data_IF_975130316606
#
_entry.id   IF_975130316606
#
_cell.length_a   1.000
_cell.length_b   1.000
_cell.length_c   1.000
_cell.angle_alpha   90.00
_cell.angle_beta   90.00
_cell.angle_gamma   90.00
#
_symmetry.space_group_name_H-M   'P 1'
#
loop_
_entity.id
_entity.type
_entity.pdbx_description
1 polymer ?
#
# COMPACT_ATOMS: atom_id res chain seq x y z
N UNK A 1 29.64 13.51 4.61
CA UNK A 1 29.63 12.03 4.42
C UNK A 1 28.90 11.81 3.00
N UNK A 2 28.77 11.16 1.75
CA UNK A 2 28.58 11.35 0.19
C UNK A 2 27.35 10.48 0.55
N UNK A 3 26.41 10.83 0.27
CA UNK A 3 24.81 10.32 0.20
C UNK A 3 25.10 9.19 -0.98
N UNK A 4 23.72 7.99 -0.99
CA UNK A 4 24.32 7.02 -1.68
C UNK A 4 23.19 7.36 -2.92
N UNK A 5 23.81 6.92 -4.17
CA UNK A 5 22.76 7.41 -5.47
C UNK A 5 22.47 6.14 -5.84
N UNK A 6 21.09 6.21 -6.23
CA UNK A 6 20.74 4.92 -7.16
C UNK A 6 20.83 5.48 -8.32
N UNK A 7 22.07 4.62 -9.08
CA UNK A 7 21.86 4.65 -10.76
C UNK A 7 21.63 3.16 -11.52
N UNK A 8 19.96 3.94 -12.10
CA UNK A 8 18.91 2.66 -12.09
C UNK A 8 18.77 3.02 -14.40
N UNK A 9 19.44 1.72 -14.81
CA UNK A 9 19.32 2.12 -16.02
C UNK A 9 17.95 2.22 -17.00
N UNK A 10 16.88 1.39 -16.86
CA UNK A 10 16.05 1.18 -16.61
C UNK A 10 14.64 1.06 -16.18
N UNK A 11 14.01 1.68 -15.80
CA UNK A 11 12.61 1.26 -14.79
C UNK A 11 11.23 1.30 -16.17
N UNK A 12 10.60 -0.13 -16.17
CA UNK A 12 9.11 -0.12 -16.45
C UNK A 12 7.84 -0.28 -15.79
N UNK A 13 7.14 0.29 -15.85
CA UNK A 13 5.75 0.09 -14.68
C UNK A 13 4.77 -0.43 -15.96
N UNK A 14 4.00 -1.14 -15.30
CA UNK A 14 3.09 -1.80 -16.44
C UNK A 14 1.52 -1.24 -15.51
N UNK A 15 1.38 -0.59 -14.30
CA UNK A 15 0.18 0.48 -14.04
C UNK A 15 0.73 1.22 -12.86
N UNK A 16 -0.04 2.50 -12.54
CA UNK A 16 0.31 3.42 -11.84
C UNK A 16 -1.16 3.90 -11.00
N UNK A 17 -1.61 3.00 -10.61
CA UNK A 17 -2.98 3.23 -10.02
C UNK A 17 -3.61 4.15 -8.93
N UNK A 18 -4.55 4.04 -7.88
CA UNK A 18 -5.23 5.00 -7.30
C UNK A 18 -4.11 5.61 -6.36
N UNK A 19 -3.79 6.86 -6.12
CA UNK A 19 -3.52 7.65 -5.14
C UNK A 19 -1.54 7.09 -5.12
N UNK A 20 -1.17 6.54 -6.25
CA UNK A 20 0.25 5.87 -6.45
C UNK A 20 1.02 7.18 -7.25
N UNK A 21 1.97 6.96 -6.23
CA UNK A 21 3.23 8.04 -6.59
C UNK A 21 4.59 7.12 -7.21
N UNK A 22 5.03 7.89 -8.18
CA UNK A 22 6.55 7.42 -8.86
C UNK A 22 7.32 8.50 -8.54
N UNK A 23 8.25 8.14 -7.40
CA UNK A 23 9.37 9.16 -7.06
C UNK A 23 10.70 8.75 -7.55
N UNK A 24 10.96 9.84 -7.89
CA UNK A 24 12.46 9.72 -8.45
C UNK A 24 13.32 10.83 -8.04
N UNK A 25 14.56 11.01 -7.27
CA UNK A 25 15.30 11.56 -6.93
C UNK A 25 15.22 11.31 -5.23
N UNK A 26 16.06 12.26 -4.66
CA UNK A 26 15.59 12.13 -2.74
C UNK A 26 14.33 13.35 -2.39
N UNK A 27 14.17 12.81 -1.54
CA UNK A 27 12.79 13.30 -0.89
C UNK A 27 13.03 13.35 0.91
N UNK A 28 12.77 14.17 1.14
CA UNK A 28 12.54 14.23 2.82
C UNK A 28 11.50 13.27 3.57
N UNK A 29 10.52 13.51 3.10
CA UNK A 29 9.12 12.74 4.34
C UNK A 29 8.15 12.25 2.84
N UNK A 30 8.37 10.91 3.19
CA UNK A 30 7.06 9.88 2.00
C UNK A 30 5.95 9.63 3.47
N UNK A 31 5.11 10.35 2.91
CA UNK A 31 3.79 9.78 4.27
C UNK A 31 2.75 9.17 3.00
N UNK A 32 2.30 7.68 3.52
CA UNK A 32 1.29 6.56 2.56
C UNK A 32 -0.04 6.70 3.70
N UNK A 33 -1.23 6.72 3.30
CA UNK A 33 -2.21 6.69 4.22
C UNK A 33 -3.14 6.05 2.90
N UNK A 34 -4.21 4.70 3.39
CA UNK A 34 -5.19 4.12 2.97
C UNK A 34 -6.02 3.89 4.23
N UNK A 35 -7.45 3.74 3.53
CA UNK A 35 -8.50 2.79 3.98
C UNK A 35 -9.16 1.95 3.21
N UNK A 36 -9.20 1.26 3.50
CA UNK A 36 -9.67 0.07 2.43
C UNK A 36 -10.85 -0.70 2.73
N UNK A 37 -12.25 -0.46 2.44
CA UNK A 37 -12.93 -1.75 2.65
C UNK A 37 -13.94 -1.91 1.60
N UNK A 38 -13.59 -3.98 1.73
CA UNK A 38 -13.90 -4.09 0.37
C UNK A 38 -14.71 -5.25 0.39
N UNK A 39 -16.09 -5.53 0.12
CA UNK A 39 -16.93 -6.54 -0.25
C UNK A 39 -17.33 -7.61 -1.19
N UNK A 40 -16.90 -8.12 -1.46
CA UNK A 40 -17.06 -9.93 -2.15
C UNK A 40 -18.18 -10.90 -2.18
N UNK A 41 -18.89 -10.61 -2.92
CA UNK A 41 -19.75 -11.50 -2.88
C UNK A 41 -19.77 -12.78 -3.65
N UNK A 42 -20.47 -13.77 -3.62
CA UNK A 42 -20.41 -14.82 -4.52
C UNK A 42 -20.93 -14.69 -6.02
N UNK A 43 -21.87 -13.69 -6.13
CA UNK A 43 -22.80 -13.34 -6.96
C UNK A 43 -22.54 -12.05 -6.71
N UNK A 44 -22.14 -11.14 -8.09
CA UNK A 44 -21.64 -9.75 -7.99
C UNK A 44 -22.67 -8.74 -8.33
N UNK A 45 -23.49 -8.54 -7.19
CA UNK A 45 -24.27 -7.56 -6.84
C UNK A 45 -23.92 -6.15 -5.99
N UNK A 46 -23.78 -5.11 -7.04
CA UNK A 46 -23.85 -4.10 -6.21
C UNK A 46 -24.72 -2.90 -5.67
N UNK A 47 -24.46 -2.81 -4.70
CA UNK A 47 -25.36 -1.32 -3.93
C UNK A 47 -24.66 -0.37 -3.73
N UNK A 48 -25.73 0.58 -3.95
CA UNK A 48 -25.44 1.69 -3.58
C UNK A 48 -24.54 2.67 -2.59
N UNK A 49 -25.30 1.69 -1.36
CA UNK A 49 -24.24 1.73 -0.10
C UNK A 49 -24.19 0.67 0.34
N UNK A 50 -22.24 0.33 -0.09
CA UNK A 50 -21.94 -1.26 0.17
C UNK A 50 -20.97 -1.28 1.43
N UNK A 51 -20.88 0.10 1.83
CA UNK A 51 -19.85 0.18 2.85
C UNK A 51 -19.78 1.31 3.08
N UNK A 52 -19.78 1.66 4.71
CA UNK A 52 -19.31 2.98 5.57
C UNK A 52 -17.95 2.40 6.31
N UNK A 53 -16.88 3.25 6.62
CA UNK A 53 -15.81 3.22 7.14
C UNK A 53 -16.73 3.77 8.63
N UNK A 54 -17.95 3.43 9.14
CA UNK A 54 -18.47 3.64 10.34
C UNK A 54 -17.74 2.70 11.53
N UNK A 55 -17.52 3.76 12.71
CA UNK A 55 -16.51 3.28 13.84
C UNK A 55 -17.19 2.19 14.63
N UNK A 56 -18.55 1.99 14.57
CA UNK A 56 -19.12 1.26 15.51
C UNK A 56 -19.02 -0.23 14.56
N UNK A 57 -19.07 -0.18 13.38
CA UNK A 57 -19.38 -1.76 12.59
C UNK A 57 -17.47 -2.48 12.68
N UNK A 58 -16.92 -1.11 12.13
CA UNK A 58 -15.43 -1.30 11.70
C UNK A 58 -14.33 -1.05 12.67
N UNK A 59 -14.01 -1.39 13.86
CA UNK A 59 -13.33 -0.42 14.76
C UNK A 59 -11.61 -0.14 14.22
N UNK A 60 -11.28 -1.50 13.43
CA UNK A 60 -9.97 -1.14 12.60
C UNK A 60 -9.92 -0.08 11.56
N UNK A 61 -10.67 0.68 11.16
CA UNK A 61 -10.51 2.04 10.67
C UNK A 61 -10.08 3.24 11.60
N UNK A 62 -10.30 3.15 12.77
CA UNK A 62 -10.23 3.90 14.37
C UNK A 62 -8.75 3.77 14.91
N UNK A 63 -8.23 2.71 14.79
CA UNK A 63 -7.39 2.42 15.83
C UNK A 63 -6.02 2.83 15.59
N UNK A 64 -5.30 3.70 16.23
CA UNK A 64 -4.05 4.13 16.40
C UNK A 64 -3.24 3.50 15.27
N UNK A 65 -2.23 4.33 14.88
CA UNK A 65 -1.53 3.66 14.19
C UNK A 65 -0.35 3.26 15.25
N UNK A 66 0.44 2.51 15.41
CA UNK A 66 1.58 1.78 15.63
C UNK A 66 2.55 3.04 15.69
N UNK A 67 2.55 4.01 16.91
CA UNK A 67 3.80 4.87 16.77
C UNK A 67 4.96 4.08 16.74
N UNK A 68 6.00 4.18 16.13
CA UNK A 68 7.75 4.18 16.52
C UNK A 68 7.78 4.53 18.05
N UNK A 69 8.76 3.90 18.32
CA UNK A 69 9.22 3.82 20.53
C UNK A 69 9.77 5.59 19.98
N UNK A 70 10.23 6.19 20.71
CA UNK A 70 11.39 7.36 21.26
C UNK A 70 12.22 6.98 20.56
N UNK A 71 13.50 7.42 19.61
CA UNK A 71 14.65 6.98 19.70
C UNK A 71 15.53 6.45 20.78
N UNK A 72 15.35 5.56 20.84
CA UNK A 72 16.99 5.01 21.55
C UNK A 72 18.12 6.07 20.82
N UNK A 73 18.99 6.57 22.33
CA UNK A 73 19.98 7.53 21.99
C UNK A 73 21.32 6.56 21.35
N UNK A 74 21.27 5.67 20.59
CA UNK A 74 21.93 4.62 19.62
C UNK A 74 22.03 5.34 18.19
N UNK A 75 23.35 5.81 18.01
CA UNK A 75 23.98 6.63 17.18
C UNK A 75 24.53 5.93 16.03
N UNK A 76 24.62 5.60 14.82
CA UNK A 76 25.08 4.81 13.91
C UNK A 76 25.67 5.37 12.80
N UNK A 77 27.02 5.29 12.51
CA UNK A 77 27.91 6.11 11.63
C UNK A 77 27.82 4.70 10.41
N UNK A 78 27.74 5.18 9.11
CA UNK A 78 27.82 3.94 7.90
C UNK A 78 28.87 4.39 7.19
N UNK A 79 30.09 3.75 6.72
CA UNK A 79 30.94 4.53 5.31
C UNK A 79 30.25 3.93 4.71
N UNK A 80 30.35 4.40 3.26
CA UNK A 80 29.83 3.66 1.69
C UNK A 80 30.74 3.94 1.24
N UNK A 81 32.03 3.16 0.79
CA UNK A 81 33.25 3.56 0.03
C UNK A 81 33.13 3.59 -1.52
N UNK A 82 31.58 2.75 -2.08
CA UNK A 82 31.54 3.34 -2.91
C UNK A 82 29.83 3.68 -2.93
N UNK A 83 29.25 5.25 -2.95
CA UNK A 83 28.52 5.11 -2.81
C UNK A 83 27.47 5.54 -4.03
N UNK A 84 27.39 4.43 -4.47
CA UNK A 84 26.40 3.92 -5.80
C UNK A 84 25.90 2.66 -5.57
N UNK A 85 24.83 2.56 -5.72
CA UNK A 85 23.87 1.64 -6.42
C UNK A 85 23.27 1.42 -7.62
N UNK A 86 23.62 0.14 -8.27
CA UNK A 86 23.98 0.34 -9.60
C UNK A 86 22.40 -0.86 -10.09
N UNK A 87 21.29 -0.46 -10.44
CA UNK A 87 20.35 -1.10 -10.61
C UNK A 87 20.24 -1.08 -12.62
N UNK A 88 20.35 -2.38 -12.97
CA UNK A 88 20.11 -2.50 -14.60
C UNK A 88 18.55 -2.13 -14.58
N UNK A 89 17.70 -3.15 -14.23
CA UNK A 89 16.10 -2.92 -15.10
C UNK A 89 15.73 -3.37 -13.78
N UNK A 90 14.26 -2.77 -13.44
CA UNK A 90 13.34 -2.89 -12.73
C UNK A 90 11.95 -2.81 -13.43
N UNK A 91 10.98 -3.85 -13.39
CA UNK A 91 9.61 -3.80 -13.77
C UNK A 91 8.92 -4.30 -12.64
N UNK A 92 8.00 -3.24 -12.78
CA UNK A 92 7.12 -3.10 -11.90
C UNK A 92 5.65 -3.65 -12.72
N UNK A 93 4.98 -4.90 -11.99
CA UNK A 93 3.25 -4.78 -12.20
C UNK A 93 2.51 -3.98 -12.00
N UNK A 94 2.48 -3.20 -10.72
CA UNK A 94 1.33 -2.13 -10.88
C UNK A 94 1.77 -1.72 -8.99
N UNK A 95 1.73 -0.27 -8.78
CA UNK A 95 1.68 0.41 -7.76
C UNK A 95 0.57 0.88 -7.57
N UNK A 96 -0.18 0.62 -6.83
CA UNK A 96 -1.80 1.56 -6.07
C UNK A 96 -2.19 1.42 -4.97
N UNK A 97 -2.90 2.44 -4.50
CA UNK A 97 -3.67 2.56 -3.14
C UNK A 97 -2.92 2.79 -1.83
N UNK A 98 -2.35 3.84 -2.49
CA UNK A 98 -1.63 4.84 -1.64
C UNK A 98 -0.02 4.64 -1.47
N UNK A 99 0.63 4.01 -2.34
CA UNK A 99 1.68 3.21 -2.33
C UNK A 99 2.93 4.11 -3.34
N UNK A 100 4.25 3.95 -2.59
CA UNK A 100 4.87 4.78 -3.39
C UNK A 100 5.98 4.23 -3.79
N UNK A 101 6.46 4.06 -5.32
CA UNK A 101 7.78 3.35 -5.97
C UNK A 101 9.06 4.52 -5.42
N UNK A 102 9.34 4.89 -5.18
CA UNK A 102 11.07 5.58 -4.62
C UNK A 102 12.22 5.20 -4.80
N UNK A 103 12.93 5.94 -5.57
CA UNK A 103 13.97 5.37 -6.55
C UNK A 103 14.81 7.10 -6.07
N UNK A 104 15.32 6.71 -4.88
CA UNK A 104 16.11 7.79 -3.78
C UNK A 104 16.30 7.65 -2.69
N UNK A 105 17.05 8.81 -1.80
CA UNK A 105 17.17 8.73 -0.47
C UNK A 105 16.02 9.41 -0.37
N UNK A 106 15.11 8.76 1.06
CA UNK A 106 14.33 9.62 1.54
C UNK A 106 14.85 9.39 3.46
N UNK A 107 14.52 10.45 3.60
CA UNK A 107 14.91 10.71 5.30
C UNK A 107 13.67 9.98 6.11
N UNK A 108 12.44 10.06 5.98
CA UNK A 108 11.61 10.06 6.73
C UNK A 108 10.24 8.93 5.79
N UNK A 109 10.32 7.81 6.48
CA UNK A 109 8.59 7.21 5.87
C UNK A 109 7.87 6.40 6.45
N UNK A 110 6.47 6.73 6.54
CA UNK A 110 5.51 6.85 7.11
C UNK A 110 4.42 6.01 6.17
N UNK A 111 3.91 5.17 6.69
CA UNK A 111 2.86 3.97 6.56
C UNK A 111 1.54 3.95 7.02
N UNK A 112 0.19 4.23 6.91
CA UNK A 112 -0.91 3.61 7.65
C UNK A 112 -1.53 2.92 6.70
N UNK A 113 -1.86 1.83 6.66
CA UNK A 113 -3.00 0.84 5.48
C UNK A 113 -4.20 -0.22 6.67
N UNK A 114 -5.43 0.32 6.51
CA UNK A 114 -6.53 -0.12 6.84
C UNK A 114 -7.05 -1.14 6.12
N UNK A 115 -7.13 -2.02 5.77
CA UNK A 115 -7.84 -2.65 5.45
C UNK A 115 -8.77 -4.22 5.82
N UNK A 116 -10.26 -3.98 5.28
CA UNK A 116 -10.92 -4.97 5.32
C UNK A 116 -11.55 -5.34 4.74
N UNK A 117 -11.16 -6.57 3.90
CA UNK A 117 -12.06 -7.60 2.83
C UNK A 117 -12.94 -8.33 3.72
N UNK A 118 -14.28 -8.48 3.17
CA UNK A 118 -15.44 -9.10 3.71
C UNK A 118 -16.19 -10.24 2.25
N UNK A 119 -16.07 -11.18 2.84
CA UNK A 119 -16.79 -12.13 1.82
C UNK A 119 -17.85 -12.58 2.36
N UNK A 120 -18.72 -12.75 1.28
CA UNK A 120 -20.01 -12.97 1.45
C UNK A 120 -20.26 -14.60 -0.02
N UNK A 121 -20.62 -15.75 1.01
CA UNK A 121 -20.36 -16.98 0.56
C UNK A 121 -22.05 -16.92 0.44
N UNK A 122 -22.96 -17.53 -0.95
CA UNK A 122 -23.64 -18.33 -0.33
C UNK A 122 -23.73 -19.97 0.00
N UNK A 123 -24.41 -20.44 0.83
CA UNK A 123 -24.68 -21.95 0.69
C UNK A 123 -24.88 -22.81 -0.20
N UNK A 124 -24.57 -23.77 0.09
CA UNK A 124 -24.21 -24.62 -0.81
C UNK A 124 -25.58 -25.07 -1.15
N UNK A 125 -26.54 -24.95 -0.87
CA UNK A 125 -28.06 -25.38 -0.96
C UNK A 125 -29.24 -24.28 -1.78
N UNK A 126 -28.23 -23.40 -1.92
CA UNK A 126 -29.44 -21.95 -2.50
C UNK A 126 -29.86 -21.89 -3.83
N UNK A 127 -28.72 -22.80 -4.65
CA UNK A 127 -28.75 -22.87 -5.76
C UNK A 127 -30.02 -23.87 -6.62
N UNK A 128 -31.25 -24.51 -5.66
CA UNK A 128 -31.78 -25.66 -6.35
C UNK A 128 -33.35 -25.03 -6.41
N UNK A 129 -33.56 -23.73 -6.26
CA UNK A 129 -35.13 -23.35 -6.34
C UNK A 129 -35.47 -22.39 -7.23
N UNK A 130 -34.63 -22.63 -9.01
CA UNK A 130 -34.92 -22.06 -9.77
C UNK A 130 -35.33 -22.31 -11.08
N UNK A 131 -36.43 -23.48 -10.93
CA UNK A 131 -37.08 -23.89 -12.51
C UNK A 131 -38.27 -24.23 -11.83
N UNK A 132 -39.47 -23.89 -11.97
CA UNK A 132 -40.97 -23.89 -11.70
C UNK A 132 -42.04 -23.29 -11.73
N UNK A 133 -41.96 -23.08 -13.38
CA UNK A 133 -42.93 -22.53 -14.14
C UNK A 133 -42.81 -23.55 -15.20
#
# INVERSE_FOLDING_TARGET
MLKRISRIRQIKFNSLGISSVFQAGDTNEIDMKIKVLAVQRSLSTFYENEGSFNRKEYPIFDQHAVKLLPETGVQTAFCHEVPVIHVRNIKIQGVSSSSVFHAGSASVVRGDARIKHIRQILPPNSQSSGTGI
#
